data_IF_951529781103
#
_entry.id   IF_951529781103
#
_cell.length_a   1.000
_cell.length_b   1.000
_cell.length_c   1.000
_cell.angle_alpha   90.00
_cell.angle_beta   90.00
_cell.angle_gamma   90.00
#
_symmetry.space_group_name_H-M   'P 1'
#
loop_
_entity.id
_entity.type
_entity.pdbx_description
1 polymer ?
#
# COMPACT_ATOMS: atom_id res chain seq x y z
N UNK A 1 -5.08 5.24 18.95
CA UNK A 1 -5.57 5.70 17.72
C UNK A 1 -4.64 7.26 17.36
N UNK A 2 -4.14 7.07 16.62
CA UNK A 2 -3.98 8.80 15.61
C UNK A 2 -4.65 9.28 15.15
N UNK A 3 -5.27 10.17 16.13
CA UNK A 3 -6.42 10.96 14.94
C UNK A 3 -6.08 11.76 13.79
N UNK A 4 -6.96 10.72 12.41
CA UNK A 4 -6.74 11.64 11.49
C UNK A 4 -7.18 12.83 11.07
N UNK A 5 -6.75 13.89 10.82
CA UNK A 5 -6.95 14.84 10.38
C UNK A 5 -7.81 15.10 9.25
N UNK A 6 -8.71 16.12 8.93
CA UNK A 6 -9.49 16.00 7.85
C UNK A 6 -8.71 17.13 6.87
N UNK A 7 -8.15 16.36 5.60
CA UNK A 7 -7.22 16.42 4.49
C UNK A 7 -7.98 16.86 3.36
N UNK A 8 -8.36 18.21 3.53
CA UNK A 8 -9.07 18.85 1.96
C UNK A 8 -8.04 19.08 1.21
N UNK A 9 -6.38 19.12 1.14
CA UNK A 9 -5.69 19.13 0.06
C UNK A 9 -5.67 19.03 -1.46
N UNK A 10 -5.55 19.60 -2.64
CA UNK A 10 -5.61 19.60 -3.44
C UNK A 10 -4.59 19.07 -4.46
N UNK A 11 -3.63 18.30 -3.84
CA UNK A 11 -2.68 17.38 -4.44
C UNK A 11 -1.20 17.49 -3.90
N UNK A 12 -0.44 16.68 -3.38
CA UNK A 12 -1.14 15.33 -2.92
C UNK A 12 -1.85 15.33 -2.14
N UNK A 13 -3.27 14.23 -2.10
CA UNK A 13 -4.54 14.30 -1.70
C UNK A 13 -4.72 13.53 -0.50
N UNK A 14 -6.28 12.99 0.18
CA UNK A 14 -6.03 12.06 0.66
C UNK A 14 -6.34 10.12 0.20
N UNK A 15 -6.10 9.72 0.83
CA UNK A 15 -6.29 8.31 0.56
C UNK A 15 -6.79 7.33 1.24
N UNK A 16 -8.28 6.56 0.97
CA UNK A 16 -8.91 5.93 2.07
C UNK A 16 -7.91 4.68 3.08
N UNK A 17 -8.56 4.57 4.27
CA UNK A 17 -7.79 4.43 5.07
C UNK A 17 -7.67 2.30 5.16
N UNK A 18 -8.91 2.15 4.34
CA UNK A 18 -8.89 0.35 4.21
C UNK A 18 -7.70 0.10 3.29
N UNK A 19 -7.54 1.41 2.12
CA UNK A 19 -6.40 0.82 1.54
C UNK A 19 -4.56 1.20 2.15
N UNK A 20 -4.78 2.37 2.61
CA UNK A 20 -3.39 2.42 3.39
C UNK A 20 -3.26 1.29 4.51
N UNK A 21 -4.03 0.63 4.99
CA UNK A 21 -3.64 -0.25 5.95
C UNK A 21 -3.50 -1.74 5.48
N UNK A 22 -4.16 -2.05 3.95
CA UNK A 22 -4.16 -3.06 3.02
C UNK A 22 -2.80 -2.66 2.65
N UNK A 23 -1.86 -1.89 2.51
CA UNK A 23 -0.65 -1.70 1.55
C UNK A 23 0.23 -1.78 2.75
N UNK A 24 0.02 -1.46 4.11
CA UNK A 24 0.67 -1.42 5.56
C UNK A 24 0.90 -3.27 5.51
N UNK A 25 -0.21 -3.89 5.77
CA UNK A 25 -0.37 -5.33 5.71
C UNK A 25 0.82 -6.37 5.36
N UNK A 26 0.41 -5.86 3.91
CA UNK A 26 0.98 -6.43 2.43
C UNK A 26 2.52 -5.99 2.44
N UNK A 27 3.42 -5.29 3.23
CA UNK A 27 4.06 -4.05 2.79
C UNK A 27 5.53 -4.81 2.77
N UNK A 28 5.33 -5.99 3.55
CA UNK A 28 6.88 -6.78 3.73
C UNK A 28 6.08 -8.32 2.53
N UNK A 29 5.47 -8.79 2.62
CA UNK A 29 4.88 -9.37 1.60
C UNK A 29 3.32 -9.56 0.87
N UNK A 30 3.68 -9.36 -0.07
CA UNK A 30 2.78 -9.10 -1.09
C UNK A 30 1.80 -10.67 -1.43
N UNK A 31 0.67 -10.55 -0.69
CA UNK A 31 -0.13 -11.65 -0.86
C UNK A 31 0.43 -13.04 -0.02
N UNK A 32 1.50 -13.02 1.19
CA UNK A 32 2.17 -14.15 1.27
C UNK A 32 3.18 -14.74 0.44
N UNK A 33 3.53 -14.17 -1.03
CA UNK A 33 4.15 -15.03 -1.57
C UNK A 33 5.83 -14.44 -1.26
N UNK A 34 6.14 -13.84 0.07
CA UNK A 34 7.51 -13.94 0.47
C UNK A 34 8.39 -12.82 -0.30
N UNK A 35 7.43 -12.25 -0.42
CA UNK A 35 8.43 -10.34 -0.86
C UNK A 35 7.53 -9.33 -1.09
N UNK A 36 8.02 -8.23 -0.83
CA UNK A 36 7.48 -7.34 -0.71
C UNK A 36 7.10 -6.90 -2.89
N UNK A 37 6.11 -5.71 -2.93
CA UNK A 37 5.48 -5.25 -4.19
C UNK A 37 6.73 -4.54 -4.58
N UNK A 38 7.67 -3.88 -3.68
CA UNK A 38 8.77 -3.49 -4.19
C UNK A 38 10.20 -3.84 -4.87
N UNK A 39 10.06 -5.43 -4.54
CA UNK A 39 11.13 -6.15 -4.55
C UNK A 39 10.48 -6.90 -5.72
N UNK A 40 8.91 -7.01 -6.21
CA UNK A 40 9.41 -7.83 -7.20
C UNK A 40 9.17 -7.46 -8.92
N UNK A 41 10.03 -8.12 -9.30
CA UNK A 41 10.41 -7.57 -10.74
C UNK A 41 9.07 -7.64 -11.66
N UNK A 42 9.03 -6.49 -12.36
CA UNK A 42 8.27 -6.33 -12.76
C UNK A 42 7.69 -7.00 -14.73
N UNK A 43 8.44 -8.09 -14.45
CA UNK A 43 8.62 -9.01 -15.65
C UNK A 43 8.66 -10.06 -15.33
N UNK A 44 7.46 -10.27 -13.80
CA UNK A 44 7.28 -11.36 -13.00
C UNK A 44 5.94 -12.26 -13.19
N UNK A 45 5.20 -13.39 -12.91
CA UNK A 45 4.49 -13.98 -13.03
C UNK A 45 3.75 -13.04 -11.47
N UNK A 46 4.44 -12.89 -10.25
CA UNK A 46 3.90 -12.22 -9.56
C UNK A 46 3.19 -10.53 -9.56
N UNK A 47 3.47 -10.09 -10.74
CA UNK A 47 3.60 -8.46 -11.27
C UNK A 47 2.38 -8.88 -12.27
N UNK A 48 1.74 -9.53 -12.83
CA UNK A 48 0.53 -9.64 -13.71
C UNK A 48 -0.53 -9.68 -13.24
#
# INVERSE_FOLDING_TARGET
>A
MTERIYNFSAGPAILPVEVLEKAKSELLSLNGIGMSVMEISHRSKHFE
#
